data_IF_290789273101
#
_entry.id   IF_290789273101
#
_cell.length_a   1.000
_cell.length_b   1.000
_cell.length_c   1.000
_cell.angle_alpha   90.00
_cell.angle_beta   90.00
_cell.angle_gamma   90.00
#
_symmetry.space_group_name_H-M   'P 1'
#
loop_
_entity.id
_entity.type
_entity.pdbx_description
1 polymer ?
#
# COMPACT_ATOMS: atom_id res chain seq x y z
N UNK A 1 39.62 3.74 -2.13
CA UNK A 1 38.47 3.58 -3.07
C UNK A 1 37.31 4.24 -2.69
N UNK A 2 37.05 5.14 -3.05
CA UNK A 2 35.99 6.65 -2.58
C UNK A 2 34.95 5.79 -3.99
N UNK A 3 34.32 5.13 -2.89
CA UNK A 3 32.94 4.86 -3.57
C UNK A 3 32.39 5.90 -3.30
N UNK A 4 31.72 6.98 -4.73
CA UNK A 4 31.08 7.47 -4.90
C UNK A 4 29.92 7.16 -4.21
N UNK A 5 29.50 7.85 -2.69
CA UNK A 5 27.89 7.45 -2.46
C UNK A 5 27.07 8.30 -3.47
N UNK A 6 26.68 7.69 -4.18
CA UNK A 6 25.21 8.59 -5.03
C UNK A 6 24.33 8.36 -4.21
N UNK A 7 23.81 10.11 -3.88
CA UNK A 7 22.85 10.05 -3.03
C UNK A 7 21.41 10.42 -3.91
N UNK A 8 21.52 10.31 -4.94
CA UNK A 8 20.42 9.93 -5.91
C UNK A 8 20.80 9.07 -6.91
N UNK A 9 19.34 8.86 -7.15
CA UNK A 9 18.94 7.68 -8.61
C UNK A 9 18.94 8.71 -10.04
N UNK A 10 19.63 8.08 -11.23
CA UNK A 10 19.73 9.07 -12.42
C UNK A 10 18.38 8.86 -13.23
N UNK A 11 18.10 10.10 -13.73
CA UNK A 11 16.56 10.49 -14.39
C UNK A 11 15.88 9.23 -15.16
N UNK A 12 16.38 8.22 -15.64
CA UNK A 12 16.07 6.94 -16.47
C UNK A 12 16.00 6.04 -15.33
N UNK A 13 16.47 5.58 -14.60
CA UNK A 13 16.38 4.78 -13.45
C UNK A 13 14.97 5.58 -12.98
N UNK A 14 15.09 6.41 -12.79
CA UNK A 14 13.58 6.80 -11.94
C UNK A 14 12.39 6.80 -13.14
N UNK A 15 12.94 7.03 -14.09
CA UNK A 15 11.71 6.72 -14.89
C UNK A 15 10.98 5.36 -15.51
N UNK A 16 11.96 4.24 -15.20
CA UNK A 16 11.49 2.90 -14.44
C UNK A 16 10.87 2.61 -13.44
N UNK A 17 11.37 3.46 -12.68
CA UNK A 17 10.23 3.12 -11.40
C UNK A 17 8.65 3.78 -11.66
N UNK A 18 8.86 4.60 -12.14
CA UNK A 18 7.49 5.47 -12.67
C UNK A 18 6.74 4.78 -13.00
N UNK A 19 7.35 3.77 -14.17
CA UNK A 19 5.96 3.09 -14.41
C UNK A 19 6.02 1.51 -14.04
N UNK A 20 6.70 1.28 -13.29
CA UNK A 20 6.35 -0.13 -12.66
C UNK A 20 5.55 0.66 -11.42
N UNK A 21 5.24 1.65 -10.43
CA UNK A 21 4.85 2.22 -9.76
C UNK A 21 3.25 2.78 -10.05
N UNK A 22 3.04 2.84 -11.42
CA UNK A 22 1.77 3.66 -11.92
C UNK A 22 1.24 2.41 -12.37
N UNK A 23 1.66 1.33 -12.71
CA UNK A 23 0.99 -0.12 -13.09
C UNK A 23 0.70 -0.36 -11.73
N UNK A 24 1.12 -0.48 -10.78
CA UNK A 24 0.90 -1.12 -9.27
C UNK A 24 0.19 -0.44 -8.58
N UNK A 25 -0.21 0.90 -8.57
CA UNK A 25 -1.11 2.05 -8.84
C UNK A 25 -2.52 2.09 -9.13
N UNK A 26 -2.58 1.73 -10.77
CA UNK A 26 -3.68 0.77 -11.13
C UNK A 26 -4.38 0.09 -10.64
N UNK A 27 -3.44 -1.20 -10.47
CA UNK A 27 -4.16 -2.53 -9.81
C UNK A 27 -4.60 -2.24 -8.35
N UNK A 28 -3.93 -1.54 -7.74
CA UNK A 28 -3.99 -1.37 -6.13
C UNK A 28 -5.43 -0.57 -6.22
N UNK A 29 -5.72 0.24 -6.96
CA UNK A 29 -7.37 1.03 -7.36
C UNK A 29 -8.55 0.16 -7.53
N UNK A 30 -7.69 -0.94 -8.39
CA UNK A 30 -8.81 -1.98 -9.00
C UNK A 30 -9.33 -3.06 -7.91
N UNK A 31 -8.20 -3.48 -7.14
CA UNK A 31 -8.42 -4.57 -5.45
C UNK A 31 -9.66 -3.68 -4.74
N UNK A 32 -8.97 -1.82 -4.43
CA UNK A 32 -9.18 -0.83 -3.72
C UNK A 32 -11.39 -1.30 -4.09
N UNK A 33 -11.69 -1.05 -5.20
CA UNK A 33 -13.01 -0.86 -5.32
C UNK A 33 -13.65 -2.44 -5.45
N UNK A 34 -12.57 -3.38 -6.09
CA UNK A 34 -13.50 -4.52 -5.84
C UNK A 34 -13.85 -5.21 -4.19
N UNK A 35 -12.89 -4.65 -3.32
CA UNK A 35 -13.13 -4.30 -1.85
C UNK A 35 -14.44 -3.70 -1.59
N UNK A 36 -14.33 -2.50 -1.85
CA UNK A 36 -15.35 -1.73 -1.24
C UNK A 36 -16.75 -2.12 -1.96
N UNK A 37 -17.14 -2.70 -3.90
CA UNK A 37 -17.94 -3.39 -4.19
C UNK A 37 -18.92 -4.20 -3.07
N UNK A 38 -17.79 -5.18 -2.89
CA UNK A 38 -17.87 -6.52 -1.65
C UNK A 38 -18.39 -5.98 -0.54
N UNK A 39 -18.08 -5.02 0.02
CA UNK A 39 -18.62 -4.20 1.02
C UNK A 39 -20.05 -3.48 1.08
N UNK A 40 -20.49 -3.46 0.10
CA UNK A 40 -21.45 -2.50 -0.33
C UNK A 40 -22.47 -3.51 -0.44
N UNK A 41 -22.15 -4.45 -1.60
CA UNK A 41 -23.31 -5.43 -1.54
C UNK A 41 -23.72 -6.44 -0.51
N UNK A 42 -22.72 -6.26 0.72
CA UNK A 42 -23.11 -7.31 1.78
C UNK A 42 -24.17 -6.33 2.44
N UNK A 43 -24.16 -5.08 2.61
CA UNK A 43 -25.13 -4.22 3.03
C UNK A 43 -26.88 -4.51 2.50
N UNK A 44 -26.85 -4.94 1.04
CA UNK A 44 -28.33 -5.02 0.25
C UNK A 44 -29.00 -6.74 1.11
N UNK A 45 -27.97 -7.33 1.85
CA UNK A 45 -28.80 -8.89 2.29
C UNK A 45 -29.45 -8.82 3.27
N UNK A 46 -30.21 -7.84 3.57
CA UNK A 46 -31.23 -7.20 4.50
C UNK A 46 -32.79 -7.57 3.74
N UNK A 47 -33.17 -8.30 3.36
CA UNK A 47 -34.68 -9.10 3.65
C UNK A 47 -34.81 -10.49 3.49
N UNK A 48 -34.89 -10.98 4.79
CA UNK A 48 -35.41 -12.20 5.35
C UNK A 48 -35.85 -12.21 6.91
N UNK A 49 -36.66 -12.13 7.02
CA UNK A 49 -37.36 -11.95 8.39
C UNK A 49 -37.72 -13.43 9.00
N UNK A 50 -37.34 -15.06 8.74
CA UNK A 50 -37.48 -15.78 9.30
C UNK A 50 -36.39 -17.06 9.84
N UNK A 51 -35.73 -16.42 10.73
CA UNK A 51 -34.88 -17.26 11.94
C UNK A 51 -34.58 -16.04 13.19
N UNK A 52 -35.07 -16.15 14.21
CA UNK A 52 -34.74 -15.23 15.28
C UNK A 52 -33.87 -15.73 16.61
N UNK A 53 -33.41 -17.19 16.10
CA UNK A 53 -32.41 -17.71 17.27
C UNK A 53 -31.14 -18.05 16.54
N UNK A 54 -30.77 -18.03 15.93
CA UNK A 54 -29.56 -18.23 14.66
C UNK A 54 -28.89 -16.71 14.51
N UNK A 55 -29.77 -15.79 14.38
CA UNK A 55 -29.27 -14.23 14.24
C UNK A 55 -28.15 -14.44 15.31
N UNK A 56 -28.51 -13.89 16.54
CA UNK A 56 -27.71 -13.65 17.79
C UNK A 56 -26.29 -14.28 17.36
N UNK A 57 -25.42 -15.25 16.79
CA UNK A 57 -24.16 -15.86 16.43
C UNK A 57 -23.59 -15.50 15.51
N UNK A 58 -24.45 -15.07 14.36
CA UNK A 58 -24.21 -15.13 12.97
C UNK A 58 -23.62 -13.48 12.92
N UNK A 59 -24.59 -12.93 13.89
CA UNK A 59 -23.84 -11.40 13.46
C UNK A 59 -23.02 -10.40 14.13
N UNK A 60 -22.07 -11.47 14.87
CA UNK A 60 -20.98 -11.36 15.66
C UNK A 60 -19.36 -12.26 14.40
N UNK A 61 -20.20 -13.07 13.62
CA UNK A 61 -19.15 -13.69 12.24
C UNK A 61 -19.18 -12.60 11.62
N UNK A 62 -20.38 -11.88 11.13
CA UNK A 62 -20.49 -11.21 10.04
C UNK A 62 -20.18 -9.45 10.35
N UNK A 63 -19.99 -9.00 11.36
CA UNK A 63 -19.71 -7.78 11.93
C UNK A 63 -17.74 -7.88 12.09
N UNK A 64 -17.20 -8.97 12.43
CA UNK A 64 -15.73 -9.27 12.38
C UNK A 64 -15.66 -9.24 11.19
N UNK A 65 -15.91 -9.65 10.13
CA UNK A 65 -15.89 -9.85 9.19
C UNK A 65 -15.77 -8.78 8.09
N UNK A 66 -16.47 -7.77 8.81
CA UNK A 66 -17.20 -6.73 7.81
C UNK A 66 -15.81 -5.71 8.64
N UNK A 67 -15.39 -5.47 9.66
CA UNK A 67 -14.25 -4.86 10.15
C UNK A 67 -13.40 -5.51 9.70
N UNK A 68 -12.77 -6.65 9.45
CA UNK A 68 -11.78 -7.24 8.89
C UNK A 68 -11.50 -6.71 7.19
N UNK A 69 -12.56 -6.55 6.69
CA UNK A 69 -12.52 -6.24 5.16
C UNK A 69 -12.72 -4.52 5.37
N UNK A 70 -12.84 -3.76 5.96
CA UNK A 70 -12.94 -2.47 6.52
C UNK A 70 -11.63 -2.06 6.27
N UNK A 71 -11.03 -2.74 7.52
CA UNK A 71 -9.33 -2.45 7.79
C UNK A 71 -8.27 -2.64 6.81
N UNK A 72 -8.63 -3.85 5.79
CA UNK A 72 -8.40 -4.45 4.53
C UNK A 72 -7.96 -2.74 3.64
N UNK A 73 -9.57 -2.67 3.17
CA UNK A 73 -9.73 -1.39 2.40
C UNK A 73 -8.87 -0.41 2.74
N UNK A 74 -8.68 0.03 3.82
CA UNK A 74 -8.00 0.97 4.87
C UNK A 74 -6.45 0.81 4.46
N UNK A 75 -5.80 -0.03 4.69
CA UNK A 75 -4.47 -0.15 4.37
C UNK A 75 -4.36 0.22 2.90
N UNK A 76 -5.21 -0.45 1.62
CA UNK A 76 -5.03 -0.42 0.79
C UNK A 76 -5.14 0.99 -0.20
N UNK A 77 -6.61 1.77 0.93
CA UNK A 77 -6.25 3.35 0.37
C UNK A 77 -4.65 3.48 0.58
N UNK A 78 -4.36 3.27 2.18
CA UNK A 78 -2.84 4.20 2.45
C UNK A 78 -2.04 3.50 1.68
N UNK A 79 -1.65 1.94 1.02
CA UNK A 79 -0.96 1.84 -0.06
C UNK A 79 -0.96 2.57 -1.39
N UNK A 80 -2.07 3.02 -1.96
CA UNK A 80 -2.68 3.52 -3.12
C UNK A 80 -1.77 5.21 -2.72
N UNK A 81 -1.68 5.87 -1.48
CA UNK A 81 -1.60 7.04 -1.07
C UNK A 81 -0.12 7.26 -1.09
N UNK A 82 0.42 6.09 -0.49
CA UNK A 82 2.13 5.67 -0.70
C UNK A 82 2.91 6.17 -1.97
N UNK A 83 2.23 4.63 -2.67
CA UNK A 83 2.02 4.64 -4.48
C UNK A 83 2.16 6.17 -5.09
N UNK A 84 1.14 7.03 -5.00
CA UNK A 84 1.03 8.72 -5.55
C UNK A 84 2.28 9.34 -4.70
N UNK A 85 2.61 9.51 -3.40
CA UNK A 85 3.27 9.84 -2.95
C UNK A 85 5.27 9.87 -3.31
N UNK A 86 5.44 8.57 -3.81
CA UNK A 86 6.13 7.80 -4.60
C UNK A 86 6.71 8.43 -5.81
N UNK A 87 5.84 8.42 -6.79
CA UNK A 87 5.26 9.22 -7.57
C UNK A 87 5.95 10.83 -7.80
N UNK A 88 5.43 11.64 -7.14
CA UNK A 88 5.76 12.84 -6.52
C UNK A 88 7.12 12.85 -6.16
N UNK A 89 7.62 12.01 -5.73
CA UNK A 89 9.39 12.02 -4.90
C UNK A 89 9.84 11.48 -6.68
N UNK A 90 9.81 10.75 -7.07
CA UNK A 90 10.57 10.10 -8.88
C UNK A 90 10.38 11.75 -9.24
N UNK A 91 9.71 12.66 -9.30
CA UNK A 91 9.53 13.69 -10.22
C UNK A 91 10.61 14.93 -9.46
N UNK A 92 10.78 15.05 -8.43
CA UNK A 92 11.54 15.68 -8.09
C UNK A 92 12.58 15.17 -7.45
N UNK A 93 12.77 14.01 -7.62
CA UNK A 93 14.62 13.38 -7.93
C UNK A 93 14.94 13.23 -6.32
N UNK A 94 14.14 13.04 -5.27
CA UNK A 94 14.26 12.48 -4.32
C UNK A 94 13.79 11.02 -4.05
N UNK A 95 12.79 10.06 -4.80
CA UNK A 95 12.92 8.94 -4.53
C UNK A 95 14.27 8.04 -4.35
N UNK A 96 13.95 7.24 -3.36
CA UNK A 96 14.94 6.34 -2.94
C UNK A 96 16.28 6.26 -2.75
N UNK A 97 15.85 7.80 -1.52
CA UNK A 97 16.99 8.39 -0.42
C UNK A 97 15.89 8.05 0.86
N UNK A 98 16.66 7.75 1.77
CA UNK A 98 16.44 7.13 2.87
C UNK A 98 15.71 8.62 3.75
N UNK A 99 14.63 8.51 4.49
CA UNK A 99 13.96 9.69 5.39
C UNK A 99 14.67 9.83 6.82
N UNK A 100 15.30 8.91 7.13
CA UNK A 100 15.76 8.48 8.38
C UNK A 100 17.76 8.66 8.35
N UNK A 101 18.52 8.46 7.45
CA UNK A 101 19.76 8.17 7.44
C UNK A 101 19.90 8.65 5.65
N UNK A 102 19.02 9.72 5.69
CA UNK A 102 19.53 10.33 4.13
C UNK A 102 20.41 9.41 3.03
N UNK A 103 20.88 8.17 3.39
CA UNK A 103 21.34 7.14 2.45
C UNK A 103 20.74 6.95 1.20
N UNK A 104 21.07 6.35 0.46
CA UNK A 104 20.53 5.62 -0.89
C UNK A 104 19.93 4.02 -0.77
N UNK A 105 18.65 4.13 -0.74
CA UNK A 105 17.79 2.47 -0.68
C UNK A 105 18.61 2.20 -1.97
N UNK A 106 19.03 0.22 -1.51
CA UNK A 106 19.21 -0.40 -2.54
C UNK A 106 17.92 -0.46 -3.65
N UNK A 107 18.54 -0.87 -5.21
CA UNK A 107 17.33 -0.50 -6.19
C UNK A 107 16.48 -2.19 -6.02
N UNK A 108 16.89 -3.03 -5.32
CA UNK A 108 16.36 -4.37 -5.49
C UNK A 108 15.07 -4.39 -4.18
N UNK A 109 15.45 -3.29 -3.40
CA UNK A 109 14.30 -3.38 -1.68
C UNK A 109 13.00 -2.48 -2.60
N UNK A 110 14.06 -1.34 -3.49
CA UNK A 110 12.93 0.01 -4.67
C UNK A 110 11.96 -0.93 -5.48
N UNK A 111 12.43 -2.27 -6.15
CA UNK A 111 11.60 -2.91 -6.56
C UNK A 111 10.81 -4.26 -6.74
N UNK A 112 11.34 -4.94 -5.24
CA UNK A 112 10.02 -5.61 -3.79
C UNK A 112 9.57 -4.73 -3.52
N UNK A 113 9.13 -3.53 -2.65
CA UNK A 113 8.44 -2.53 -1.99
C UNK A 113 8.76 -1.14 -2.36
N UNK A 114 8.22 -1.09 -3.71
CA UNK A 114 8.45 0.82 -4.37
C UNK A 114 7.89 2.23 -3.22
N UNK A 115 7.26 1.75 -2.06
CA UNK A 115 6.75 2.57 -2.07
C UNK A 115 7.33 2.76 -0.18
N UNK A 116 8.35 1.89 -0.17
CA UNK A 116 9.15 2.10 1.00
C UNK A 116 9.85 3.53 0.94
N UNK A 117 10.12 4.17 2.63
CA UNK A 117 10.89 5.75 2.32
C UNK A 117 12.08 4.93 3.66
N UNK A 118 12.11 3.64 3.86
CA UNK A 118 13.11 3.37 4.92
C UNK A 118 14.06 2.54 4.76
N UNK A 119 15.57 2.96 4.40
CA UNK A 119 16.34 1.87 3.91
C UNK A 119 16.45 0.43 5.29
N UNK A 120 16.53 -0.69 4.79
CA UNK A 120 16.53 -1.56 5.98
C UNK A 120 16.98 -1.59 6.86
N UNK A 121 18.49 -0.67 7.52
CA UNK A 121 18.94 -0.45 8.68
C UNK A 121 18.16 0.27 9.13
N UNK A 122 17.38 1.35 8.77
CA UNK A 122 16.06 2.15 9.15
C UNK A 122 14.70 1.39 10.09
N UNK A 123 14.88 0.32 9.56
CA UNK A 123 13.15 -0.65 9.35
C UNK A 123 14.13 -1.54 10.89
N UNK A 124 14.97 -2.01 11.27
CA UNK A 124 15.77 -2.94 11.88
C UNK A 124 15.75 -2.18 12.89
N UNK A 125 16.19 -0.64 13.18
CA UNK A 125 16.34 0.28 14.37
C UNK A 125 14.98 -0.24 14.88
N UNK A 126 13.96 0.21 14.36
CA UNK A 126 12.43 0.32 14.96
C UNK A 126 11.56 -0.78 15.75
N UNK A 127 12.34 -1.87 15.51
CA UNK A 127 11.67 -3.15 15.75
C UNK A 127 12.12 -3.79 17.23
#
# INVERSE_FOLDING_TARGET
MSKEEKTAYSQDELKEFEVIIRKKLDSAKEELLSLKESLSKKNDSGTDFTASTSKLLEDGADTLERESQNQLAARQQKFIYNLENAIIRIKNGTYGVCVDTGKLISKERLMAVPHTMHSIEAKLSKK
#
